data_IF_621126892513
#
_entry.id   IF_621126892513
#
_cell.length_a   1.000
_cell.length_b   1.000
_cell.length_c   1.000
_cell.angle_alpha   90.00
_cell.angle_beta   90.00
_cell.angle_gamma   90.00
#
_symmetry.space_group_name_H-M   'P 1'
#
loop_
_entity.id
_entity.type
_entity.pdbx_description
1 polymer ?
#
# COMPACT_ATOMS: atom_id res chain seq x y z
N UNK A 1 6.70 37.47 -25.13
CA UNK A 1 6.46 35.81 -25.12
C UNK A 1 5.62 35.19 -25.14
N UNK A 2 4.70 34.52 -26.02
CA UNK A 2 3.75 33.37 -26.22
C UNK A 2 3.62 32.38 -25.26
N UNK A 3 3.19 32.48 -24.26
CA UNK A 3 3.15 30.94 -24.15
C UNK A 3 2.12 29.89 -24.89
N UNK A 4 1.20 30.54 -25.91
CA UNK A 4 0.24 29.48 -26.15
C UNK A 4 0.50 28.41 -27.14
N UNK A 5 1.59 28.29 -27.43
CA UNK A 5 2.92 26.88 -28.21
C UNK A 5 2.56 26.30 -26.71
N UNK A 6 3.15 26.38 -25.67
CA UNK A 6 3.04 25.33 -24.08
C UNK A 6 1.54 24.99 -24.14
N UNK A 7 0.82 26.12 -23.90
CA UNK A 7 -0.66 25.61 -23.59
C UNK A 7 -0.84 24.84 -24.51
N UNK A 8 -1.28 24.99 -26.01
CA UNK A 8 -1.15 23.87 -26.90
C UNK A 8 -0.52 22.27 -26.83
N UNK A 9 0.75 22.66 -26.50
CA UNK A 9 1.41 21.39 -25.81
C UNK A 9 0.88 20.72 -24.69
N UNK A 10 0.93 21.04 -23.66
CA UNK A 10 0.29 20.72 -22.63
C UNK A 10 -1.51 20.32 -22.42
N UNK A 11 -2.07 21.01 -23.37
CA UNK A 11 -3.30 20.35 -23.63
C UNK A 11 -3.55 18.63 -24.45
N UNK A 12 -2.60 18.95 -25.11
CA UNK A 12 -2.11 17.60 -26.19
C UNK A 12 -1.66 16.96 -25.01
N UNK A 13 -1.11 17.14 -24.10
CA UNK A 13 -0.55 15.96 -22.66
C UNK A 13 -1.88 15.48 -22.24
N UNK A 14 -3.00 16.76 -22.15
CA UNK A 14 -3.52 16.16 -20.93
C UNK A 14 -4.96 15.51 -21.73
N UNK A 15 -4.97 14.88 -23.21
CA UNK A 15 -5.72 14.20 -24.12
C UNK A 15 -4.63 13.05 -24.73
N UNK A 16 -3.66 12.95 -23.67
CA UNK A 16 -2.78 11.83 -24.41
C UNK A 16 -3.24 10.23 -24.07
N UNK A 17 -3.82 9.94 -23.03
CA UNK A 17 -3.80 8.41 -22.69
C UNK A 17 -5.07 7.99 -23.29
N UNK A 18 -4.94 7.09 -24.22
CA UNK A 18 -6.14 6.37 -24.61
C UNK A 18 -6.81 5.77 -23.07
N UNK A 19 -8.17 5.01 -23.10
CA UNK A 19 -8.72 4.17 -22.27
C UNK A 19 -7.91 2.94 -21.83
N UNK A 20 -6.95 2.45 -23.07
CA UNK A 20 -6.31 1.36 -22.99
C UNK A 20 -4.75 1.38 -22.53
N UNK A 21 -4.05 2.50 -22.78
CA UNK A 21 -2.77 3.01 -22.26
C UNK A 21 -3.35 3.77 -20.40
N UNK A 22 -3.98 4.24 -20.76
CA UNK A 22 -4.57 4.61 -19.44
C UNK A 22 -4.14 3.48 -17.93
N UNK A 23 -5.09 2.23 -18.85
CA UNK A 23 -5.31 0.95 -17.89
C UNK A 23 -4.11 0.20 -17.73
N UNK A 24 -3.23 0.57 -18.66
CA UNK A 24 -2.05 0.04 -18.29
C UNK A 24 -1.14 0.72 -17.59
N UNK A 25 -0.99 1.98 -17.81
CA UNK A 25 -0.64 2.76 -16.68
C UNK A 25 -1.13 2.49 -15.35
N UNK A 26 -2.15 2.49 -15.01
CA UNK A 26 -3.03 1.91 -13.46
C UNK A 26 -2.42 0.42 -13.18
N UNK A 27 -2.57 -1.03 -14.40
CA UNK A 27 -2.15 -1.58 -13.57
C UNK A 27 -0.25 -1.63 -13.51
N UNK A 28 0.26 -1.10 -14.18
CA UNK A 28 1.74 -0.80 -13.63
C UNK A 28 1.76 -0.08 -12.53
N UNK A 29 1.21 1.13 -11.88
CA UNK A 29 0.99 1.46 -10.83
C UNK A 29 1.06 0.70 -9.26
N UNK A 30 -0.29 -0.14 -9.75
CA UNK A 30 -1.24 -1.01 -8.70
C UNK A 30 0.03 -2.36 -8.73
N UNK A 31 0.55 -2.58 -9.58
CA UNK A 31 1.57 -3.31 -9.04
C UNK A 31 2.91 -3.27 -8.57
N UNK A 32 3.65 -1.99 -9.01
CA UNK A 32 4.29 -1.46 -8.33
C UNK A 32 4.19 -1.60 -7.28
N UNK A 33 2.80 -0.94 -6.32
CA UNK A 33 2.42 -0.15 -5.23
C UNK A 33 2.47 -1.48 -4.61
N UNK A 34 1.99 -2.97 -4.77
CA UNK A 34 2.29 -3.87 -4.15
C UNK A 34 3.17 -4.51 -3.92
N UNK A 35 4.14 -4.01 -5.05
CA UNK A 35 5.73 -4.66 -4.57
C UNK A 35 5.88 -4.03 -3.37
N UNK A 36 6.44 -2.87 -3.44
CA UNK A 36 6.53 -1.95 -2.09
C UNK A 36 5.81 -1.51 -0.71
N UNK A 37 4.10 -1.97 -0.97
CA UNK A 37 3.76 -2.22 0.37
C UNK A 37 4.05 -4.04 1.11
N UNK A 38 4.44 -4.92 0.10
CA UNK A 38 4.96 -5.93 0.23
C UNK A 38 6.19 -6.13 1.13
N UNK A 39 7.54 -5.46 0.51
CA UNK A 39 8.81 -5.38 0.89
C UNK A 39 8.84 -4.42 2.09
N UNK A 40 8.28 -3.03 2.28
CA UNK A 40 7.93 -2.63 3.40
C UNK A 40 7.35 -3.52 5.00
N UNK A 41 6.17 -4.12 4.42
CA UNK A 41 5.13 -4.91 5.60
C UNK A 41 6.61 -6.38 5.71
N UNK A 42 7.91 -6.87 4.97
CA UNK A 42 8.51 -7.71 5.23
C UNK A 42 10.02 -6.97 6.08
N UNK A 43 10.07 -5.62 5.93
CA UNK A 43 10.95 -5.33 6.17
C UNK A 43 10.45 -4.62 8.04
N UNK A 44 9.07 -4.79 8.40
CA UNK A 44 8.21 -4.68 9.41
C UNK A 44 8.79 -3.07 9.53
N UNK A 45 8.21 -2.46 8.67
CA UNK A 45 7.95 -0.70 8.96
C UNK A 45 6.33 -0.03 8.25
N UNK A 46 6.10 1.24 8.80
CA UNK A 46 5.26 1.74 8.49
C UNK A 46 5.34 2.39 7.58
N UNK A 47 4.63 3.35 6.78
CA UNK A 47 4.81 3.99 5.33
C UNK A 47 5.89 5.41 5.92
N UNK A 48 5.67 5.54 6.94
CA UNK A 48 6.57 7.28 7.63
C UNK A 48 8.40 6.44 7.59
N UNK A 49 8.29 5.06 7.43
CA UNK A 49 9.32 4.81 7.67
C UNK A 49 9.82 4.00 8.87
N UNK A 50 9.36 4.23 10.31
CA UNK A 50 9.25 3.75 11.26
C UNK A 50 8.56 2.21 11.74
N UNK A 51 9.45 1.40 12.67
CA UNK A 51 9.31 0.22 12.92
C UNK A 51 8.07 -0.16 13.44
N UNK A 52 7.70 -1.40 12.83
CA UNK A 52 6.40 -1.80 13.59
C UNK A 52 6.64 -1.97 15.19
N UNK A 53 6.06 -2.20 15.76
CA UNK A 53 5.98 -2.05 17.05
C UNK A 53 5.84 -3.85 17.69
N UNK A 54 6.66 -4.04 18.30
CA UNK A 54 7.41 -5.43 18.75
C UNK A 54 5.65 -6.14 19.14
N UNK A 55 5.98 -7.61 18.98
CA UNK A 55 4.77 -8.45 19.84
C UNK A 55 4.62 -7.96 20.96
N UNK A 56 3.63 -7.93 21.96
CA UNK A 56 4.11 -8.52 23.24
C UNK A 56 4.67 -9.75 23.65
N UNK A 57 5.38 -9.86 24.64
CA UNK A 57 6.12 -11.08 25.26
C UNK A 57 5.80 -11.51 26.26
N UNK A 58 4.73 -11.37 26.79
CA UNK A 58 4.11 -11.58 28.12
C UNK A 58 3.82 -12.82 28.30
N UNK A 59 4.49 -13.93 27.64
CA UNK A 59 4.33 -15.45 27.88
C UNK A 59 5.63 -15.94 28.54
N UNK A 60 5.47 -16.69 30.03
CA UNK A 60 6.25 -17.42 30.31
C UNK A 60 6.58 -18.61 29.85
N UNK A 61 7.87 -19.27 29.42
CA UNK A 61 7.79 -20.24 28.87
C UNK A 61 8.17 -20.31 27.23
N UNK A 62 7.86 -21.42 26.23
CA UNK A 62 8.86 -21.29 25.28
C UNK A 62 7.51 -20.96 24.31
N UNK A 63 7.79 -19.21 23.72
CA UNK A 63 7.66 -18.29 23.11
C UNK A 63 7.12 -19.36 21.42
N UNK A 64 5.35 -19.74 21.38
CA UNK A 64 5.60 -20.23 19.81
C UNK A 64 5.92 -19.39 18.61
N UNK A 65 5.81 -18.05 18.51
CA UNK A 65 6.12 -17.05 17.56
C UNK A 65 6.69 -15.64 17.95
N UNK A 66 8.16 -15.89 18.33
CA UNK A 66 9.45 -15.18 18.05
C UNK A 66 9.52 -14.05 16.72
N UNK A 67 8.66 -14.96 15.80
CA UNK A 67 9.36 -14.47 14.49
C UNK A 67 8.87 -12.62 14.17
N UNK A 68 8.94 -12.00 12.54
CA UNK A 68 8.16 -10.79 12.48
C UNK A 68 6.68 -11.19 12.39
N UNK A 69 6.15 -10.00 12.61
CA UNK A 69 4.65 -10.32 12.28
C UNK A 69 4.20 -10.29 10.52
N UNK A 70 3.09 -10.23 10.14
CA UNK A 70 2.56 -10.43 8.90
C UNK A 70 3.49 -11.25 8.32
N UNK A 71 4.21 -12.19 8.35
CA UNK A 71 5.10 -12.82 6.94
C UNK A 71 4.74 -13.56 6.24
N UNK A 72 3.39 -14.26 5.95
CA UNK A 72 2.37 -14.76 5.12
C UNK A 72 1.17 -13.66 4.28
N UNK A 73 1.99 -12.09 4.42
CA UNK A 73 0.62 -11.07 4.10
C UNK A 73 1.00 -11.12 2.37
N UNK A 74 1.88 -11.43 2.32
CA UNK A 74 2.09 -11.42 0.50
C UNK A 74 1.04 -12.25 -0.62
N UNK A 75 0.44 -13.36 -0.03
CA UNK A 75 -0.62 -14.17 -0.57
C UNK A 75 -1.63 -13.73 -0.33
N UNK A 76 -1.82 -12.61 0.38
CA UNK A 76 -3.05 -11.86 0.83
C UNK A 76 -3.65 -10.22 -0.02
N UNK A 77 -2.02 -10.03 -0.20
CA UNK A 77 -2.27 -8.43 -0.92
C UNK A 77 -3.20 -8.70 -2.13
N UNK A 78 -4.00 -7.82 -2.49
CA UNK A 78 -4.53 -7.50 -3.80
C UNK A 78 -4.23 -5.94 -4.30
N UNK A 79 -4.49 -6.45 -6.18
CA UNK A 79 -4.86 -5.25 -6.62
C UNK A 79 -5.94 -4.99 -7.39
N UNK A 80 -6.43 -4.36 -7.57
CA UNK A 80 -7.39 -3.94 -8.24
C UNK A 80 -7.30 -2.50 -9.19
N UNK A 81 -7.64 -2.46 -10.54
CA UNK A 81 -7.64 -1.15 -11.63
C UNK A 81 -8.51 -0.98 -12.88
N UNK A 82 -8.59 -0.18 -12.89
CA UNK A 82 -9.18 0.12 -14.13
C UNK A 82 -8.43 1.66 -15.23
N UNK A 83 -9.29 1.93 -15.94
CA UNK A 83 -8.90 3.17 -16.60
C UNK A 83 -8.93 4.29 -16.03
N UNK A 84 -10.17 4.37 -14.63
CA UNK A 84 -10.00 5.36 -13.95
C UNK A 84 -9.97 5.59 -12.73
N UNK A 85 -8.71 4.27 -11.83
CA UNK A 85 -8.12 3.79 -10.77
C UNK A 85 -7.27 2.94 -10.53
N UNK A 86 -6.23 2.53 -10.00
CA UNK A 86 -5.28 2.01 -9.50
C UNK A 86 -5.36 1.79 -7.92
N UNK A 87 -5.71 0.73 -7.52
CA UNK A 87 -5.50 0.59 -5.77
C UNK A 87 -5.00 -0.73 -5.59
N UNK A 88 -4.02 -0.95 -4.20
CA UNK A 88 -3.53 -1.87 -3.34
C UNK A 88 -4.10 -1.74 -2.17
N UNK A 89 -4.22 -3.31 -1.70
CA UNK A 89 -4.91 -3.32 -0.25
C UNK A 89 -4.95 -5.09 0.46
N UNK A 90 -6.20 -5.08 0.86
CA UNK A 90 -6.45 -6.56 1.28
C UNK A 90 -8.15 -6.62 1.02
N UNK A 91 -8.55 -7.47 1.28
CA UNK A 91 -9.73 -7.83 1.06
C UNK A 91 -10.17 -9.03 2.57
N UNK A 92 -11.57 -9.36 2.77
CA UNK A 92 -12.67 -9.84 3.39
C UNK A 92 -11.82 -9.85 4.59
N UNK A 93 -11.55 -11.01 5.58
CA UNK A 93 -10.89 -11.44 6.73
C UNK A 93 -10.02 -10.71 6.81
N UNK A 94 -8.79 -10.40 5.86
CA UNK A 94 -7.54 -9.77 5.63
C UNK A 94 -7.79 -8.78 5.83
N UNK A 95 -8.62 -8.02 5.17
CA UNK A 95 -8.91 -6.61 5.57
C UNK A 95 -9.46 -6.18 6.42
N UNK A 96 -10.18 -7.15 7.28
CA UNK A 96 -10.79 -6.76 8.74
C UNK A 96 -9.55 -6.72 9.81
N UNK A 97 -8.44 -7.78 9.96
CA UNK A 97 -7.01 -8.10 10.39
C UNK A 97 -6.68 -6.82 9.82
N UNK A 98 -6.16 -6.14 8.92
CA UNK A 98 -5.36 -4.81 8.46
C UNK A 98 -5.98 -3.55 9.00
N UNK A 99 -7.31 -3.89 8.88
CA UNK A 99 -7.98 -2.52 9.77
C UNK A 99 -7.85 -2.39 11.02
N UNK A 100 -7.78 -2.97 12.01
CA UNK A 100 -7.44 -3.28 13.36
C UNK A 100 -6.20 -2.81 13.50
N UNK A 101 -5.07 -2.97 12.89
CA UNK A 101 -3.48 -2.75 13.19
C UNK A 101 -3.58 -0.93 12.36
N UNK A 102 -4.29 -1.01 11.70
CA UNK A 102 -4.13 0.18 10.92
C UNK A 102 -4.72 1.65 11.75
N UNK A 103 -5.84 1.17 12.58
CA UNK A 103 -6.36 1.98 13.07
C UNK A 103 -5.90 1.75 15.00
N UNK A 104 -5.17 0.81 14.75
CA UNK A 104 -5.29 0.56 16.61
C UNK A 104 -6.10 -0.03 17.47
N UNK A 105 -7.36 -0.54 16.71
CA UNK A 105 -8.90 -0.82 17.34
C UNK A 105 -8.75 -2.07 18.18
N UNK A 106 -9.37 -1.53 19.52
CA UNK A 106 -9.75 -2.67 20.16
C UNK A 106 -10.70 -3.82 19.94
N UNK A 107 -9.94 -4.98 19.87
CA UNK A 107 -10.95 -6.34 19.66
C UNK A 107 -10.88 -7.43 20.90
N UNK A 108 -11.49 -8.22 20.98
CA UNK A 108 -11.54 -9.62 21.79
C UNK A 108 -10.99 -10.91 20.76
N UNK A 109 -9.72 -11.21 21.07
CA UNK A 109 -9.41 -12.42 20.24
C UNK A 109 -9.90 -13.31 20.07
N UNK A 110 -10.44 -13.90 21.22
CA UNK A 110 -11.33 -15.01 21.36
C UNK A 110 -12.96 -14.60 22.44
N UNK A 111 -14.03 -15.53 21.99
CA UNK A 111 -15.29 -15.12 23.16
C UNK A 111 -14.91 -14.99 24.63
N UNK A 112 -14.01 -15.37 25.29
CA UNK A 112 -13.75 -15.45 26.41
C UNK A 112 -12.52 -14.75 26.90
N UNK A 113 -11.63 -14.43 25.93
CA UNK A 113 -10.61 -13.49 26.33
C UNK A 113 -11.34 -11.94 26.21
N UNK A 114 -10.21 -11.38 27.22
CA UNK A 114 -10.66 -10.00 27.61
C UNK A 114 -10.57 -8.97 26.46
N UNK A 115 -10.85 -8.03 25.60
CA UNK A 115 -10.75 -6.64 24.91
C UNK A 115 -9.18 -6.47 24.78
N UNK A 116 -8.59 -6.47 23.75
CA UNK A 116 -7.12 -6.11 23.84
C UNK A 116 -6.86 -4.93 22.94
N UNK A 117 -6.68 -3.76 22.94
CA UNK A 117 -5.99 -2.71 22.17
C UNK A 117 -4.87 -3.13 21.41
N UNK A 118 -4.99 -3.48 20.09
CA UNK A 118 -3.70 -3.94 18.86
C UNK A 118 -2.91 -2.59 18.69
N UNK A 119 -1.31 -2.38 18.64
CA UNK A 119 -0.55 -1.82 18.42
C UNK A 119 -0.74 -1.32 17.08
N UNK A 120 -0.60 -0.26 16.55
CA UNK A 120 -0.89 0.47 15.39
C UNK A 120 0.27 0.06 14.53
N UNK A 121 -0.08 -0.48 13.32
CA UNK A 121 0.90 -1.00 12.19
C UNK A 121 0.30 -1.11 10.92
N UNK A 122 1.04 0.39 10.40
CA UNK A 122 0.08 0.79 9.06
C UNK A 122 0.85 -0.37 7.61
N UNK A 123 -0.27 -1.04 7.83
CA UNK A 123 0.28 -1.90 6.14
C UNK A 123 -0.39 -1.60 5.26
N UNK A 124 -1.32 -0.77 4.79
CA UNK A 124 -1.54 -0.16 3.61
C UNK A 124 -1.14 1.32 4.51
N UNK A 125 -1.04 2.42 3.56
CA UNK A 125 -0.55 4.18 2.79
C UNK A 125 0.71 4.15 1.98
N UNK A 126 0.34 5.54 1.99
CA UNK A 126 2.01 5.86 0.85
C UNK A 126 3.09 6.49 1.34
N UNK A 127 4.35 5.84 1.04
CA UNK A 127 5.59 6.33 1.67
C UNK A 127 5.29 7.67 0.80
N UNK A 128 6.34 8.80 1.09
CA UNK A 128 6.85 9.34 0.69
C UNK A 128 7.76 8.96 -0.79
N UNK A 129 8.22 7.78 -0.87
CA UNK A 129 9.35 7.04 -1.74
C UNK A 129 7.98 6.86 -2.27
N UNK A 130 7.13 5.90 -1.83
CA UNK A 130 5.91 5.72 -3.13
C UNK A 130 5.75 6.81 -3.77
N UNK A 131 4.82 7.99 -3.37
CA UNK A 131 4.39 9.26 -4.19
C UNK A 131 5.64 9.76 -4.89
N UNK A 132 6.71 9.75 -4.84
CA UNK A 132 7.80 10.00 -5.76
C UNK A 132 7.84 9.00 -6.91
N UNK A 133 7.89 7.29 -6.20
CA UNK A 133 7.88 6.75 -7.55
C UNK A 133 6.91 6.65 -8.61
N UNK A 134 5.61 7.07 -7.72
CA UNK A 134 4.20 7.36 -8.93
C UNK A 134 4.49 8.11 -9.66
N UNK A 135 4.73 9.27 -9.17
CA UNK A 135 5.19 10.29 -10.05
C UNK A 135 6.27 10.02 -11.30
N UNK A 136 7.40 9.60 -10.75
CA UNK A 136 8.01 8.94 -12.25
C UNK A 136 7.97 8.19 -12.98
N UNK A 137 7.00 7.15 -12.48
CA UNK A 137 6.39 5.81 -13.10
C UNK A 137 5.33 6.78 -14.48
N UNK A 138 4.54 7.39 -13.87
CA UNK A 138 3.65 8.34 -14.70
C UNK A 138 4.41 9.31 -16.09
N UNK A 139 5.09 9.79 -15.20
CA UNK A 139 6.29 10.94 -16.35
C UNK A 139 6.92 9.85 -17.51
N UNK A 140 7.18 8.91 -17.07
CA UNK A 140 8.43 8.05 -17.67
C UNK A 140 7.38 7.16 -18.67
N UNK A 141 6.17 6.93 -18.54
CA UNK A 141 5.03 6.15 -19.46
C UNK A 141 4.15 7.19 -20.33
N UNK A 142 4.32 8.39 -20.02
CA UNK A 142 3.80 9.60 -20.71
C UNK A 142 4.91 9.94 -21.60
N UNK A 143 6.38 10.11 -21.30
CA UNK A 143 7.94 10.01 -21.72
C UNK A 143 8.16 8.98 -23.23
N UNK A 144 7.37 8.08 -23.56
CA UNK A 144 7.58 6.86 -23.92
C UNK A 144 6.71 6.52 -25.11
N UNK A 145 5.44 7.73 -25.23
CA UNK A 145 4.49 7.97 -26.37
C UNK A 145 5.14 8.80 -26.96
#
# INVERSE_FOLDING_TARGET
MNFSALNHWLDSLALSLSSTEMRMLMRVIAQGLRTRMRDRIKQQQNPDGTKFIPRKRDQIGNIRRTGAMFQRINAYIKTDYSKDHAAVGFAHRTAKIARIHQYALTRRPSPIAKPVAYAKRELVGFSDDDVSWIKTTILDFMSKK
#
